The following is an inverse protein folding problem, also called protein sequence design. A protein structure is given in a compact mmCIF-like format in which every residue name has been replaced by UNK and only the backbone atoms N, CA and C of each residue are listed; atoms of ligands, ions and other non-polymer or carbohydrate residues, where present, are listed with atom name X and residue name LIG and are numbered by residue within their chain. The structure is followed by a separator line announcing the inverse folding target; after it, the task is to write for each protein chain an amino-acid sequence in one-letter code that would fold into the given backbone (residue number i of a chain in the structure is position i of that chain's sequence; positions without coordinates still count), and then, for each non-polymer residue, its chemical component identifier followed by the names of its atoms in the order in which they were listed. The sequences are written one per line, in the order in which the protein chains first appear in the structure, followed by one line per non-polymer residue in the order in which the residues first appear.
data_IF_854042330390
#
_entry.id   IF_854042330390
#
_cell.length_a   1.000
_cell.length_b   1.000
_cell.length_c   1.000
_cell.angle_alpha   90.00
_cell.angle_beta   90.00
_cell.angle_gamma   90.00
#
_symmetry.space_group_name_H-M   'P 1'
#
loop_
_entity.id
_entity.type
_entity.pdbx_description
1 polymer ?
#
# COMPACT_ATOMS: atom_id res chain seq x y z
N UNK A 1 -46.43 -14.00 -3.87
CA UNK A 1 -46.29 -12.97 -4.64
C UNK A 1 -45.00 -12.26 -3.72
N UNK A 2 -45.37 -12.26 -2.07
CA UNK A 2 -44.41 -11.05 -1.36
C UNK A 2 -42.57 -12.18 -1.18
N UNK A 3 -42.70 -13.57 -1.77
CA UNK A 3 -41.31 -14.06 -1.81
C UNK A 3 -40.41 -13.66 -2.79
N UNK A 4 -40.72 -13.07 -3.99
CA UNK A 4 -40.41 -12.84 -5.71
C UNK A 4 -39.85 -11.40 -4.55
N UNK A 5 -40.79 -10.59 -4.27
CA UNK A 5 -40.27 -8.97 -4.16
C UNK A 5 -38.96 -8.82 -3.10
N UNK A 6 -39.35 -9.71 -1.74
CA UNK A 6 -38.18 -9.18 -0.94
C UNK A 6 -36.37 -10.34 -1.70
N UNK A 7 -36.94 -11.38 -2.93
CA UNK A 7 -35.65 -11.64 -3.45
C UNK A 7 -34.90 -10.41 -4.39
N UNK A 8 -35.92 -9.71 -4.96
CA UNK A 8 -35.55 -8.44 -5.82
C UNK A 8 -34.94 -7.29 -5.16
N UNK A 9 -35.49 -7.34 -4.17
CA UNK A 9 -35.04 -6.08 -3.38
C UNK A 9 -33.85 -6.16 -2.32
N UNK A 10 -33.25 -7.98 -2.33
CA UNK A 10 -32.11 -8.13 -1.88
C UNK A 10 -30.85 -8.14 -2.92
N UNK A 11 -31.17 -8.28 -3.80
CA UNK A 11 -30.08 -8.55 -5.00
C UNK A 11 -29.76 -6.60 -5.30
N UNK A 12 -30.76 -5.82 -5.19
CA UNK A 12 -30.96 -4.30 -5.83
C UNK A 12 -29.58 -3.96 -4.15
N UNK A 13 -30.16 -4.41 -3.47
CA UNK A 13 -29.16 -3.97 -1.67
C UNK A 13 -27.53 -4.20 -2.43
N UNK A 14 -27.20 -5.77 -2.85
CA UNK A 14 -26.22 -6.00 -3.08
C UNK A 14 -25.68 -5.31 -4.26
N UNK A 15 -25.93 -4.62 -5.47
CA UNK A 15 -25.54 -4.19 -6.49
C UNK A 15 -25.22 -2.49 -6.12
N UNK A 16 -25.32 -2.04 -4.33
CA UNK A 16 -24.92 -0.78 -4.18
C UNK A 16 -24.06 -1.14 -2.68
N UNK A 17 -23.74 -2.60 -2.30
CA UNK A 17 -22.42 -2.45 -1.31
C UNK A 17 -21.34 -2.24 -1.53
N UNK A 18 -20.47 -1.26 -1.17
CA UNK A 18 -19.28 -0.79 -1.50
C UNK A 18 -18.39 -1.99 -1.96
N UNK A 19 -18.08 -2.16 -2.65
CA UNK A 19 -16.93 -3.20 -3.53
C UNK A 19 -15.39 -3.07 -2.26
N UNK A 20 -15.44 -4.02 -0.85
CA UNK A 20 -14.61 -4.15 -0.63
C UNK A 20 -13.55 -4.91 -1.75
N UNK A 21 -12.86 -4.51 -2.39
CA UNK A 21 -11.62 -5.00 -3.15
C UNK A 21 -10.80 -4.99 -2.43
N UNK A 22 -9.78 -6.26 -1.99
CA UNK A 22 -8.31 -6.08 -1.65
C UNK A 22 -7.97 -4.60 -2.00
N UNK A 23 -7.52 -4.11 -1.33
CA UNK A 23 -6.75 -2.72 -1.42
C UNK A 23 -5.46 -3.11 -1.69
N UNK A 24 -4.75 -3.22 -3.22
CA UNK A 24 -3.63 -4.09 -3.61
C UNK A 24 -2.67 -3.03 -3.06
N UNK A 25 -2.34 -2.66 -1.93
CA UNK A 25 -1.32 -1.46 -0.95
C UNK A 25 -0.02 -2.78 -0.13
N UNK A 26 1.50 -2.53 -0.69
CA UNK A 26 2.66 -2.46 0.02
C UNK A 26 3.34 -1.65 0.41
N UNK A 27 3.09 -1.62 2.21
CA UNK A 27 3.78 -0.58 3.05
C UNK A 27 5.75 -1.04 2.46
N UNK A 28 6.15 -0.43 2.08
CA UNK A 28 7.41 -0.42 1.69
C UNK A 28 8.32 0.33 2.61
N UNK A 29 9.14 -0.58 4.10
CA UNK A 29 10.46 0.20 4.66
C UNK A 29 11.70 1.00 4.66
N UNK A 30 11.57 1.52 4.49
CA UNK A 30 13.40 2.05 3.77
C UNK A 30 14.24 3.18 5.14
N UNK A 31 15.10 3.30 4.78
CA UNK A 31 16.17 4.15 6.13
C UNK A 31 16.15 5.85 5.03
N UNK A 32 16.10 5.11 3.83
CA UNK A 32 16.35 6.64 2.98
C UNK A 32 17.63 7.50 3.20
N UNK A 33 18.62 7.05 3.83
CA UNK A 33 20.02 7.20 4.33
C UNK A 33 21.30 6.90 3.01
N UNK A 34 20.73 6.03 2.14
CA UNK A 34 21.66 5.44 1.78
C UNK A 34 21.61 5.29 -0.14
N UNK A 35 22.31 6.84 -0.29
CA UNK A 35 22.57 6.99 -1.85
C UNK A 35 23.67 5.95 -2.59
N UNK A 36 23.16 5.77 -3.89
CA UNK A 36 22.36 6.30 -4.89
C UNK A 36 21.02 5.27 -4.39
N UNK A 37 20.83 4.35 -3.59
CA UNK A 37 19.63 3.43 -3.34
C UNK A 37 18.36 4.02 -3.27
N UNK A 38 18.60 4.63 -1.79
CA UNK A 38 17.67 5.64 -0.93
C UNK A 38 17.71 6.75 -0.63
N UNK A 39 16.80 7.58 -0.66
CA UNK A 39 17.83 8.76 -0.06
C UNK A 39 15.89 10.01 0.25
N UNK A 40 15.81 10.01 1.75
CA UNK A 40 14.70 10.97 1.95
C UNK A 40 14.55 12.03 2.20
N UNK A 41 13.37 13.13 1.62
CA UNK A 41 13.91 14.32 1.18
C UNK A 41 13.06 14.84 2.47
N UNK A 42 13.50 15.94 3.72
CA UNK A 42 12.75 16.04 4.60
C UNK A 42 11.74 17.20 4.59
N UNK A 43 11.88 18.03 3.38
CA UNK A 43 10.99 18.92 2.90
C UNK A 43 9.66 18.78 2.45
N UNK A 44 9.83 17.60 1.57
CA UNK A 44 8.91 16.67 0.74
C UNK A 44 7.84 15.42 1.74
N UNK A 45 8.55 15.09 2.69
CA UNK A 45 8.39 13.99 3.16
C UNK A 45 8.11 12.99 1.87
N UNK A 46 9.09 12.61 1.18
CA UNK A 46 9.63 11.60 -0.06
C UNK A 46 10.64 11.16 -0.40
N UNK A 47 10.66 10.00 -0.74
CA UNK A 47 11.76 9.11 -0.78
C UNK A 47 12.33 9.19 -2.25
N UNK A 48 13.41 9.00 -3.01
CA UNK A 48 13.98 9.25 -3.94
C UNK A 48 15.15 8.23 -4.66
N UNK A 49 15.67 7.70 -5.59
CA UNK A 49 16.77 6.74 -5.47
C UNK A 49 16.38 5.67 -6.61
N UNK A 50 17.17 4.91 -6.88
CA UNK A 50 17.47 3.64 -7.67
C UNK A 50 16.23 2.82 -7.30
N UNK A 51 16.41 2.21 -6.36
CA UNK A 51 15.25 1.46 -5.87
C UNK A 51 14.05 1.95 -5.56
N UNK A 52 13.68 3.06 -5.25
CA UNK A 52 12.80 3.90 -5.04
C UNK A 52 11.55 4.10 -6.15
N UNK A 53 12.71 4.01 -7.61
CA UNK A 53 11.84 4.13 -8.86
C UNK A 53 11.72 2.64 -9.28
N UNK A 54 12.62 1.72 -9.75
CA UNK A 54 13.00 0.94 -9.55
C UNK A 54 11.01 0.29 -8.80
N UNK A 55 10.89 -0.04 -8.43
CA UNK A 55 10.20 -0.70 -6.83
C UNK A 55 8.51 0.15 -7.99
N UNK A 56 8.67 1.95 -7.89
CA UNK A 56 7.43 2.75 -7.97
C UNK A 56 7.18 2.23 -9.79
N UNK A 57 8.01 1.49 -10.62
CA UNK A 57 7.68 1.16 -11.86
C UNK A 57 7.42 -0.20 -11.66
N UNK A 58 7.99 -0.73 -10.81
CA UNK A 58 7.10 -2.30 -10.62
C UNK A 58 5.63 -2.56 -10.01
N UNK A 59 5.67 -0.94 -9.05
CA UNK A 59 4.11 -1.41 -8.95
C UNK A 59 3.08 -0.76 -9.68
N UNK A 60 3.30 0.06 -10.35
CA UNK A 60 2.54 0.41 -11.42
C UNK A 60 1.94 -0.33 -12.58
N UNK A 61 3.03 -1.34 -12.95
CA UNK A 61 2.55 -2.54 -14.15
C UNK A 61 2.30 -3.13 -13.25
N UNK A 62 1.78 -3.87 -12.27
CA UNK A 62 0.98 -4.62 -11.52
C UNK A 62 0.01 -3.90 -10.62
N UNK A 63 -0.49 -2.49 -11.02
CA UNK A 63 -1.66 -2.06 -10.23
C UNK A 63 -1.35 -1.80 -8.76
N UNK A 64 -0.25 -2.19 -8.13
CA UNK A 64 -0.05 -2.12 -7.01
C UNK A 64 0.53 -0.64 -6.54
N UNK A 65 -0.75 -0.12 -5.51
CA UNK A 65 0.01 0.58 -4.48
C UNK A 65 1.15 0.56 -3.57
N UNK A 66 2.38 1.71 -3.42
CA UNK A 66 3.14 1.77 -2.28
C UNK A 66 2.85 2.46 -1.55
N UNK A 67 3.14 2.24 -0.34
CA UNK A 67 3.23 2.91 0.78
C UNK A 67 4.23 3.25 1.85
N UNK A 68 5.21 4.28 1.16
CA UNK A 68 6.80 4.64 1.69
C UNK A 68 6.57 4.70 3.42
N UNK A 69 7.27 4.10 4.21
CA UNK A 69 7.58 4.47 5.73
C UNK A 69 8.78 4.31 5.50
N UNK A 70 9.00 5.57 6.67
CA UNK A 70 10.71 5.57 7.15
C UNK A 70 10.93 4.80 8.37
N UNK A 71 12.09 4.33 8.47
CA UNK A 71 12.61 3.50 9.80
C UNK A 71 13.99 3.98 9.53
N UNK A 72 14.94 3.30 10.39
CA UNK A 72 16.25 4.12 11.13
C UNK A 72 16.83 2.18 10.59
N UNK A 73 17.96 2.50 10.46
CA UNK A 73 18.65 0.54 11.18
C UNK A 73 18.88 0.24 12.27
N UNK A 74 18.78 1.24 13.23
CA UNK A 74 18.84 0.74 14.38
C UNK A 74 17.20 -0.01 14.76
N UNK A 75 16.17 0.65 14.08
CA UNK A 75 14.62 -0.20 14.62
C UNK A 75 14.60 -0.72 13.17
N UNK A 76 15.00 -1.28 12.54
CA UNK A 76 15.08 -1.64 10.99
C UNK A 76 14.21 -3.39 11.73
N UNK A 77 14.69 -3.97 12.03
CA UNK A 77 14.43 -5.27 12.51
C UNK A 77 13.28 -5.18 12.85
N UNK A 78 12.92 -4.48 14.45
CA UNK A 78 11.88 -4.67 15.25
C UNK A 78 10.67 -3.99 14.17
N UNK A 79 10.82 -2.83 14.06
CA UNK A 79 9.75 -2.62 12.95
C UNK A 79 9.12 -3.12 12.16
N UNK A 80 9.94 -4.32 11.19
CA UNK A 80 9.50 -5.11 10.34
C UNK A 80 8.53 -6.29 11.26
N UNK A 81 8.95 -6.82 12.60
CA UNK A 81 8.42 -7.99 13.42
C UNK A 81 6.97 -7.04 13.66
N UNK A 82 7.02 -5.90 13.79
CA UNK A 82 6.10 -5.62 14.31
C UNK A 82 4.64 -4.75 13.43
N UNK A 83 5.01 -5.47 12.17
CA UNK A 83 4.53 -5.21 11.15
C UNK A 83 4.19 -3.40 10.58
N UNK A 84 5.44 -2.71 10.70
CA UNK A 84 5.20 -1.41 10.57
C UNK A 84 4.97 -1.04 9.18
N UNK A 85 5.95 -2.02 8.42
CA UNK A 85 5.92 -2.18 6.68
C UNK A 85 5.59 -3.53 6.39
N UNK A 86 5.55 -4.05 5.04
CA UNK A 86 5.45 -5.50 4.51
C UNK A 86 6.46 -6.01 4.58
N UNK A 87 7.55 -5.08 3.40
CA UNK A 87 8.88 -5.28 2.91
C UNK A 87 10.00 -4.54 2.98
#
# INVERSE_FOLDING_TARGET
MKIILRLILLSILCLNAPRFGVENRVRVGTTGDYPPLTLFDEKNHSFSGLDVDLLTKFAEQNNIKIDWVKTEWESLSTDFQVGKFDV
#
